data_IF_189185613273
#
_entry.id   IF_189185613273
#
_cell.length_a   1.000
_cell.length_b   1.000
_cell.length_c   1.000
_cell.angle_alpha   90.00
_cell.angle_beta   90.00
_cell.angle_gamma   90.00
#
_symmetry.space_group_name_H-M   'P 1'
#
loop_
_entity.id
_entity.type
_entity.pdbx_description
1 polymer ?
#
# COMPACT_ATOMS: atom_id res chain seq x y z
N UNK A 1 -13.17 1.21 17.22
CA UNK A 1 -12.45 2.31 16.69
C UNK A 1 -12.25 3.64 17.16
N UNK A 2 -11.88 4.37 17.87
CA UNK A 2 -11.54 5.48 18.54
C UNK A 2 -12.44 5.78 19.58
N UNK A 3 -13.48 4.77 20.64
CA UNK A 3 -14.08 4.60 20.77
C UNK A 3 -15.38 5.68 20.54
N UNK A 4 -15.55 5.03 19.68
CA UNK A 4 -16.98 6.07 18.72
C UNK A 4 -17.03 7.60 18.48
N UNK A 5 -15.91 7.98 18.95
CA UNK A 5 -15.56 9.47 19.03
C UNK A 5 -16.26 10.40 17.61
N UNK A 6 -15.64 9.49 16.33
CA UNK A 6 -15.77 9.27 15.23
C UNK A 6 -17.58 9.46 14.48
N UNK A 7 -17.94 8.82 15.36
CA UNK A 7 -19.33 7.73 14.26
C UNK A 7 -20.53 9.01 14.21
N UNK A 8 -20.47 10.09 14.65
CA UNK A 8 -21.31 11.21 14.20
C UNK A 8 -20.43 12.11 13.30
N UNK A 9 -19.29 12.03 13.55
CA UNK A 9 -18.41 12.75 12.56
C UNK A 9 -18.61 13.29 11.57
N UNK A 10 -18.69 14.43 10.57
CA UNK A 10 -18.36 14.76 9.37
C UNK A 10 -17.80 13.87 8.66
N UNK A 11 -17.81 13.36 7.37
CA UNK A 11 -16.67 12.85 6.49
C UNK A 11 -15.36 12.83 6.52
N UNK A 12 -14.98 14.39 6.30
CA UNK A 12 -13.92 14.78 6.32
C UNK A 12 -12.96 15.24 7.21
N UNK A 13 -13.74 14.87 8.65
CA UNK A 13 -13.15 15.20 9.75
C UNK A 13 -12.82 13.72 10.26
N UNK A 14 -13.80 12.69 9.93
CA UNK A 14 -12.93 11.62 10.04
C UNK A 14 -11.46 11.00 10.24
N UNK A 15 -11.00 10.11 10.45
CA UNK A 15 -9.81 9.55 10.49
C UNK A 15 -9.44 8.98 8.98
N UNK A 16 -8.22 10.04 8.34
CA UNK A 16 -7.42 9.31 7.00
C UNK A 16 -6.39 7.92 7.38
N UNK A 17 -6.69 6.69 6.56
CA UNK A 17 -5.80 5.80 6.72
C UNK A 17 -4.53 6.18 5.80
N UNK A 18 -3.48 5.50 6.17
CA UNK A 18 -2.08 5.59 5.76
C UNK A 18 -1.20 4.81 6.25
N UNK A 19 0.17 4.89 5.92
CA UNK A 19 1.11 3.30 6.96
C UNK A 19 2.53 4.74 6.87
N UNK A 20 3.09 4.59 7.95
CA UNK A 20 4.38 5.05 8.43
C UNK A 20 5.31 4.33 7.19
N UNK A 21 6.23 5.38 6.58
CA UNK A 21 7.63 4.58 5.82
C UNK A 21 8.79 4.48 6.44
N UNK A 22 8.66 3.80 7.96
CA UNK A 22 10.01 3.81 8.20
C UNK A 22 11.42 3.35 7.61
N UNK A 23 11.16 2.78 6.64
CA UNK A 23 12.05 2.10 5.78
C UNK A 23 12.56 2.85 4.47
N UNK A 24 12.01 4.13 4.66
CA UNK A 24 12.33 5.07 3.41
C UNK A 24 11.98 4.49 2.27
N UNK A 25 10.91 3.37 1.60
CA UNK A 25 10.99 2.74 0.56
C UNK A 25 10.34 3.29 -0.61
N UNK A 26 10.69 3.19 -2.07
CA UNK A 26 10.46 3.84 -2.44
C UNK A 26 9.05 3.54 -3.33
N UNK A 27 8.63 2.20 -2.75
CA UNK A 27 7.41 1.56 -2.76
C UNK A 27 6.22 2.07 -1.96
N UNK A 28 6.84 2.74 -0.91
CA UNK A 28 6.08 3.23 -0.17
C UNK A 28 5.76 2.43 0.76
N UNK A 29 5.08 3.26 2.27
CA UNK A 29 5.12 2.32 3.50
C UNK A 29 4.26 1.24 3.59
N UNK A 30 3.58 0.29 2.72
CA UNK A 30 2.57 -0.33 2.76
C UNK A 30 2.01 -1.35 1.45
N UNK A 31 2.76 -2.00 0.97
CA UNK A 31 2.56 -2.51 -0.38
C UNK A 31 1.52 -3.36 -0.78
N UNK A 32 0.84 -3.73 1.09
CA UNK A 32 -0.40 -4.57 0.26
C UNK A 32 -1.36 -3.18 0.34
N UNK A 33 -1.54 -2.78 0.13
CA UNK A 33 -3.07 -1.85 -0.31
C UNK A 33 -2.73 -1.47 -1.44
N UNK A 34 -1.80 -1.63 -2.37
CA UNK A 34 -1.35 -0.76 -3.90
C UNK A 34 0.36 -0.69 -4.36
N UNK A 35 0.16 -0.13 -5.70
CA UNK A 35 1.55 0.04 -6.15
C UNK A 35 1.59 2.03 -6.04
N UNK A 36 0.70 2.52 -5.95
CA UNK A 36 0.68 4.12 -5.88
C UNK A 36 0.20 4.70 -4.87
N UNK A 37 1.13 5.66 -3.74
CA UNK A 37 0.48 6.41 -3.13
C UNK A 37 0.92 8.00 -2.34
N UNK A 38 -0.04 8.51 -1.85
CA UNK A 38 0.63 9.98 -1.46
C UNK A 38 1.19 10.05 -0.79
N UNK A 39 2.05 10.58 -0.97
CA UNK A 39 3.12 11.08 0.37
C UNK A 39 3.35 12.74 0.80
N UNK A 40 2.51 12.28 1.99
CA UNK A 40 2.29 13.52 2.60
C UNK A 40 3.40 13.91 3.16
N UNK A 41 3.17 15.72 3.47
CA UNK A 41 4.54 16.65 4.39
C UNK A 41 4.66 15.91 5.71
N UNK A 42 6.06 16.26 5.84
CA UNK A 42 5.87 15.94 7.27
C UNK A 42 5.29 16.17 8.12
N UNK A 43 5.22 17.70 8.11
CA UNK A 43 3.90 17.94 9.69
C UNK A 43 2.93 17.08 9.92
N UNK A 44 2.33 16.50 9.00
CA UNK A 44 1.35 15.73 9.37
C UNK A 44 0.84 14.77 9.94
N UNK A 45 2.65 14.00 10.37
CA UNK A 45 3.13 12.91 11.42
C UNK A 45 2.57 13.36 12.79
N UNK A 46 2.02 15.54 13.26
CA UNK A 46 2.33 15.42 14.18
C UNK A 46 0.84 15.56 14.82
N UNK A 47 -0.34 15.07 14.03
CA UNK A 47 -1.69 14.77 13.86
C UNK A 47 -2.01 13.77 13.59
N UNK A 48 -1.04 12.92 14.07
CA UNK A 48 -1.22 11.36 13.64
C UNK A 48 -1.22 10.60 14.56
N UNK A 49 -2.37 9.45 14.81
CA UNK A 49 -1.43 8.04 15.37
C UNK A 49 -1.63 6.40 14.93
N UNK A 50 -0.66 6.23 15.39
CA UNK A 50 0.04 4.60 14.36
C UNK A 50 0.08 3.73 16.15
N UNK A 51 -0.64 2.88 14.73
CA UNK A 51 -0.61 1.16 15.85
C UNK A 51 0.22 0.19 14.98
N UNK A 52 0.14 -0.96 16.08
CA UNK A 52 0.59 -2.66 14.78
C UNK A 52 0.03 -3.54 16.22
N UNK A 53 -0.66 -4.20 15.69
CA UNK A 53 -1.00 -5.00 14.21
C UNK A 53 -1.86 -3.46 13.99
N UNK A 54 -2.57 -3.53 12.41
CA UNK A 54 -3.26 -2.34 11.88
C UNK A 54 -4.48 -2.89 12.40
N UNK A 55 -5.13 -1.47 12.99
CA UNK A 55 -6.74 -1.44 13.71
C UNK A 55 -7.84 -2.39 12.69
N UNK A 56 -8.00 -3.11 11.90
CA UNK A 56 -8.31 -4.55 12.14
C UNK A 56 -8.22 -5.43 12.90
N UNK A 57 -7.09 -5.92 13.57
CA UNK A 57 -6.77 -6.80 14.69
C UNK A 57 -6.81 -6.03 16.15
N UNK A 58 -7.52 -5.26 16.20
CA UNK A 58 -7.95 -4.77 17.69
C UNK A 58 -6.72 -4.12 18.48
N UNK A 59 -5.26 -3.59 17.74
CA UNK A 59 -4.43 -3.79 18.49
C UNK A 59 -4.11 -3.12 20.01
N UNK A 60 -3.58 -3.02 21.06
CA UNK A 60 -3.73 -2.82 22.29
C UNK A 60 -2.81 -1.49 22.40
N UNK A 61 -1.88 -1.51 21.54
CA UNK A 61 -0.53 -0.20 21.45
C UNK A 61 -0.57 0.66 20.86
N UNK A 62 -1.03 2.02 20.95
CA UNK A 62 -0.93 3.41 20.14
C UNK A 62 0.41 4.19 20.31
N UNK A 63 0.86 4.98 19.36
CA UNK A 63 1.63 5.87 19.33
C UNK A 63 1.84 7.25 18.73
N UNK A 64 2.15 8.44 19.38
CA UNK A 64 2.46 9.13 18.42
C UNK A 64 3.78 9.16 17.78
N UNK A 65 3.84 10.15 16.90
CA UNK A 65 5.64 9.86 15.98
C UNK A 65 7.27 9.88 17.22
N UNK A 66 6.58 10.58 17.81
CA UNK A 66 7.52 10.69 18.70
C UNK A 66 8.07 9.75 19.82
N UNK A 67 6.67 8.40 20.13
CA UNK A 67 6.96 7.91 20.85
C UNK A 67 6.86 6.36 19.81
N UNK A 68 7.45 6.22 18.54
CA UNK A 68 6.83 5.34 17.16
C UNK A 68 7.66 3.88 18.25
N UNK A 69 9.17 3.95 18.59
CA UNK A 69 9.85 2.78 18.60
C UNK A 69 9.43 1.77 19.24
N UNK A 70 8.50 1.89 20.65
CA UNK A 70 7.99 0.38 21.03
C UNK A 70 7.06 -0.13 19.55
N UNK A 71 6.43 0.67 18.36
CA UNK A 71 5.29 -0.25 18.02
C UNK A 71 6.53 -0.80 16.90
N UNK A 72 7.32 -0.22 16.39
CA UNK A 72 8.88 -0.93 15.51
C UNK A 72 9.02 -1.91 16.25
N UNK A 73 9.51 -1.61 17.80
CA UNK A 73 10.41 -3.16 18.16
C UNK A 73 9.31 -4.37 18.35
N UNK A 74 8.21 -3.83 18.21
CA UNK A 74 7.34 -4.74 18.59
C UNK A 74 6.91 -5.62 16.97
N UNK A 75 6.54 -4.67 15.96
CA UNK A 75 6.77 -5.26 14.73
C UNK A 75 7.96 -5.89 14.24
N UNK A 76 9.50 -5.70 14.63
CA UNK A 76 10.92 -6.44 14.32
C UNK A 76 10.73 -7.64 15.34
N UNK A 77 10.20 -7.72 16.25
CA UNK A 77 9.86 -9.21 17.44
C UNK A 77 9.56 -9.94 16.45
N UNK A 78 7.80 -9.38 16.25
CA UNK A 78 7.32 -10.66 15.36
C UNK A 78 7.97 -10.83 13.70
N UNK A 79 8.24 -10.45 13.49
CA UNK A 79 9.24 -10.14 11.95
C UNK A 79 8.23 -10.47 11.04
N UNK A 80 6.58 -10.22 10.41
CA UNK A 80 5.90 -10.98 9.20
C UNK A 80 5.99 -10.73 8.56
N UNK A 81 5.51 -11.49 7.68
CA UNK A 81 5.51 -11.18 6.05
C UNK A 81 5.93 -9.94 5.82
N UNK A 82 6.32 -9.80 4.92
CA UNK A 82 6.59 -8.15 4.06
C UNK A 82 5.60 -7.63 3.69
N UNK A 83 4.43 -8.15 3.20
CA UNK A 83 2.87 -6.89 3.24
C UNK A 83 2.51 -7.13 4.64
N UNK A 84 2.69 -7.80 5.64
CA UNK A 84 2.51 -7.27 6.57
C UNK A 84 3.08 -6.60 7.57
N UNK A 85 4.18 -6.57 7.11
CA UNK A 85 5.35 -5.63 7.80
C UNK A 85 5.10 -3.80 8.11
N UNK A 86 3.96 -3.61 8.32
CA UNK A 86 3.62 -2.30 8.32
C UNK A 86 3.38 -1.73 9.69
N UNK A 87 3.46 -0.48 9.74
CA UNK A 87 2.84 0.52 10.47
C UNK A 87 1.71 1.11 10.32
N UNK A 88 0.38 1.20 11.03
CA UNK A 88 -1.03 1.82 10.16
C UNK A 88 -0.68 3.34 10.66
N UNK A 89 -0.94 4.33 10.07
CA UNK A 89 -1.37 5.49 10.21
C UNK A 89 -2.65 6.45 10.55
N UNK A 90 -3.09 6.99 11.37
CA UNK A 90 -4.30 7.62 11.66
C UNK A 90 -4.33 8.80 11.54
N UNK A 91 -4.59 9.67 10.62
CA UNK A 91 -4.02 10.81 10.75
C UNK A 91 -5.76 11.98 10.76
N UNK A 92 -5.82 12.44 11.92
CA UNK A 92 -6.99 13.51 12.47
C UNK A 92 -6.84 15.00 11.89
N UNK A 93 -8.29 14.68 11.66
CA UNK A 93 -8.49 16.13 11.21
C UNK A 93 -8.08 16.23 9.67
N UNK A 94 -8.85 17.32 8.96
CA UNK A 94 -8.88 17.50 6.98
C UNK A 94 -7.59 17.13 6.55
N UNK A 95 -7.57 16.75 5.30
CA UNK A 95 -6.69 16.90 4.27
C UNK A 95 -6.30 17.17 3.01
N UNK A 96 -5.57 18.76 2.65
CA UNK A 96 -6.26 19.13 1.76
C UNK A 96 -4.48 18.72 0.52
N UNK A 97 -5.68 18.58 -0.74
CA UNK A 97 -4.34 17.77 -1.70
C UNK A 97 -3.40 18.89 -2.20
N UNK A 98 -3.28 20.48 -2.23
CA UNK A 98 -2.23 21.12 -2.25
C UNK A 98 -1.47 21.80 -1.23
N UNK A 99 -2.03 21.26 -0.02
CA UNK A 99 -1.22 21.61 1.46
C UNK A 99 -0.58 20.85 1.69
N UNK A 100 -1.04 19.81 1.86
CA UNK A 100 -0.77 18.50 2.99
C UNK A 100 0.00 17.37 1.74
N UNK A 101 -0.39 17.81 0.73
CA UNK A 101 0.44 16.48 0.15
C UNK A 101 1.55 16.92 -0.47
N UNK A 102 2.63 16.29 -0.30
CA UNK A 102 4.17 16.19 -1.04
C UNK A 102 4.44 15.56 -2.68
N UNK A 103 3.56 14.67 -2.31
CA UNK A 103 3.68 14.40 -4.23
C UNK A 103 2.49 12.90 -4.16
N UNK A 104 1.71 12.84 -5.39
CA UNK A 104 1.73 11.29 -5.74
C UNK A 104 2.87 10.99 -6.54
N UNK A 105 2.94 9.63 -5.53
CA UNK A 105 3.93 8.67 -6.39
C UNK A 105 2.99 7.32 -7.09
N UNK A 106 3.50 6.94 -7.95
CA UNK A 106 3.00 6.05 -9.15
C UNK A 106 4.10 4.95 -9.50
N UNK A 107 3.39 3.94 -9.98
CA UNK A 107 3.65 2.70 -10.50
C UNK A 107 3.81 3.15 -11.81
N UNK A 108 5.13 2.77 -12.78
CA UNK A 108 5.19 3.21 -14.00
C UNK A 108 4.31 2.33 -15.16
N UNK A 109 3.90 0.71 -14.98
CA UNK A 109 2.97 0.45 -15.42
C UNK A 109 1.80 1.32 -15.83
N UNK A 110 1.43 2.18 -15.00
CA UNK A 110 -0.02 3.25 -14.93
C UNK A 110 0.54 4.69 -15.87
N UNK A 111 2.13 4.54 -16.79
CA UNK A 111 2.47 5.57 -17.96
C UNK A 111 1.62 5.17 -19.19
N UNK A 112 0.96 6.73 -19.66
CA UNK A 112 0.23 6.09 -20.50
C UNK A 112 -1.29 6.04 -20.73
N UNK A 113 -1.41 5.58 -19.26
CA UNK A 113 -2.78 5.19 -19.55
C UNK A 113 -3.86 6.05 -18.84
N UNK A 114 -5.06 6.50 -18.51
CA UNK A 114 -6.06 7.26 -18.17
C UNK A 114 -5.92 7.22 -16.69
N UNK A 115 -5.24 6.41 -15.35
CA UNK A 115 -4.56 6.93 -14.72
C UNK A 115 -3.35 8.14 -14.10
N UNK A 116 -2.57 8.21 -15.39
CA UNK A 116 -1.56 9.01 -15.23
C UNK A 116 -2.29 10.58 -15.86
N UNK A 117 -3.41 10.67 -16.75
CA UNK A 117 -4.45 11.59 -17.08
C UNK A 117 -5.11 11.90 -15.89
N UNK A 118 -5.50 11.22 -14.80
CA UNK A 118 -6.64 11.78 -13.63
C UNK A 118 -5.27 12.22 -12.54
N UNK A 119 -3.85 11.37 -12.50
CA UNK A 119 -2.97 12.14 -12.02
C UNK A 119 -2.65 13.27 -12.31
N UNK A 120 -2.28 13.66 -13.48
CA UNK A 120 -2.06 15.20 -14.04
C UNK A 120 -2.80 16.19 -13.74
N UNK A 121 -4.42 15.92 -13.33
CA UNK A 121 -5.61 16.97 -12.91
C UNK A 121 -4.92 17.12 -11.43
N UNK A 122 -4.59 16.50 -10.72
CA UNK A 122 -4.17 16.85 -9.27
C UNK A 122 -3.03 17.75 -9.16
N UNK A 123 -3.27 18.71 -8.27
CA UNK A 123 -2.30 19.91 -7.64
C UNK A 123 -0.92 19.47 -6.85
N UNK A 124 -1.00 18.01 -7.20
CA UNK A 124 0.45 17.76 -6.72
C UNK A 124 1.13 17.05 -7.10
N UNK A 125 2.76 17.59 -6.67
CA UNK A 125 3.71 16.80 -7.46
C UNK A 125 3.76 15.30 -8.14
N UNK A 126 3.88 14.97 -9.32
CA UNK A 126 3.81 13.64 -9.77
C UNK A 126 5.24 12.95 -10.04
N UNK A 127 5.15 12.02 -9.06
CA UNK A 127 6.68 10.49 -9.04
C UNK A 127 6.38 9.84 -9.38
N UNK A 128 7.39 8.83 -9.67
CA UNK A 128 7.64 7.26 -10.21
C UNK A 128 8.69 6.66 -9.18
N UNK A 129 8.57 5.23 -8.82
CA UNK A 129 8.91 4.41 -8.09
C UNK A 129 9.81 3.73 -9.76
N UNK A 130 10.47 2.55 -9.04
CA UNK A 130 10.94 1.66 -10.00
C UNK A 130 9.99 0.36 -10.75
N UNK A 131 8.92 -0.02 -9.97
CA UNK A 131 7.96 -0.77 -10.53
C UNK A 131 7.91 -1.88 -10.14
N UNK A 132 6.68 -2.31 -9.83
CA UNK A 132 6.61 -4.17 -9.62
C UNK A 132 5.96 -4.61 -10.92
N UNK A 133 6.88 -5.33 -10.93
CA UNK A 133 6.73 -6.60 -12.04
C UNK A 133 7.29 -8.08 -12.05
N UNK A 134 6.67 -8.68 -11.83
CA UNK A 134 6.67 -10.36 -11.77
C UNK A 134 6.31 -11.20 -12.77
N UNK A 135 7.30 -12.42 -13.55
CA UNK A 135 6.83 -13.50 -14.13
C UNK A 135 5.95 -14.34 -13.23
N UNK A 136 5.01 -15.57 -14.04
CA UNK A 136 4.43 -15.95 -13.89
C UNK A 136 5.30 -17.48 -13.12
N UNK A 137 6.17 -17.41 -14.24
CA UNK A 137 7.19 -18.46 -13.49
C UNK A 137 7.91 -18.51 -12.45
N UNK A 138 8.27 -17.39 -12.11
CA UNK A 138 8.92 -16.71 -11.06
C UNK A 138 7.80 -17.33 -9.31
N UNK A 139 6.75 -16.52 -9.74
CA UNK A 139 5.45 -16.87 -8.75
C UNK A 139 5.57 -18.05 -8.18
N UNK A 140 4.62 -19.13 -9.42
CA UNK A 140 4.67 -20.52 -9.88
C UNK A 140 5.75 -20.75 -8.61
N UNK A 141 7.02 -20.54 -8.63
CA UNK A 141 7.48 -21.56 -7.54
C UNK A 141 7.07 -21.63 -5.87
N UNK A 142 6.18 -20.12 -5.73
CA UNK A 142 5.47 -20.27 -4.37
C UNK A 142 4.19 -20.89 -4.17
N UNK A 143 3.54 -21.85 -4.46
CA UNK A 143 2.04 -22.45 -4.35
C UNK A 143 1.97 -21.82 -2.84
N UNK A 144 2.22 -22.53 -1.98
CA UNK A 144 2.09 -22.14 -0.67
C UNK A 144 1.53 -21.02 -0.10
N UNK A 145 2.13 -19.69 -0.96
CA UNK A 145 1.82 -18.59 -0.18
C UNK A 145 0.42 -17.38 -0.25
N UNK A 146 -0.44 -18.23 -1.29
CA UNK A 146 -1.97 -17.92 -1.29
C UNK A 146 -2.51 -19.11 -2.23
N UNK A 147 -2.08 -19.90 -2.50
CA UNK A 147 -2.23 -21.31 -2.96
C UNK A 147 -2.27 -21.48 -4.50
N UNK A 148 -2.46 -22.57 -5.06
CA UNK A 148 -2.80 -23.01 -6.23
C UNK A 148 -3.76 -22.28 -7.43
N UNK A 149 -4.70 -22.25 -6.48
CA UNK A 149 -6.09 -21.41 -7.22
C UNK A 149 -5.63 -20.10 -7.56
N UNK A 150 -5.29 -19.80 -6.80
CA UNK A 150 -4.73 -17.82 -7.00
C UNK A 150 -3.44 -18.09 -8.09
N UNK A 151 -2.64 -18.61 -8.04
CA UNK A 151 -1.50 -18.80 -8.67
C UNK A 151 -2.39 -19.12 -10.06
N UNK A 152 -3.56 -20.16 -10.37
CA UNK A 152 -4.43 -20.34 -11.81
C UNK A 152 -4.64 -19.37 -12.38
N UNK A 153 -5.31 -18.14 -11.35
CA UNK A 153 -6.24 -17.13 -11.62
C UNK A 153 -4.83 -16.16 -12.06
N UNK A 154 -3.71 -16.11 -11.46
CA UNK A 154 -2.58 -14.92 -11.72
C UNK A 154 -1.99 -15.56 -13.44
N UNK A 155 -1.70 -16.57 -13.83
CA UNK A 155 -1.52 -17.15 -15.24
C UNK A 155 -2.53 -16.85 -16.00
N UNK A 156 -4.52 -16.58 -15.94
CA UNK A 156 -4.89 -15.84 -16.80
C UNK A 156 -5.06 -14.53 -16.93
N UNK A 157 -4.32 -14.24 -15.73
CA UNK A 157 -4.27 -12.59 -15.77
C UNK A 157 -3.41 -12.19 -16.88
N UNK A 158 -2.17 -12.64 -16.82
CA UNK A 158 -0.88 -12.26 -17.17
C UNK A 158 -0.65 -11.49 -18.30
N UNK A 159 -0.17 -10.60 -18.92
CA UNK A 159 -0.02 -10.45 -20.34
C UNK A 159 1.28 -10.51 -20.66
N UNK A 160 1.69 -11.67 -21.40
CA UNK A 160 3.00 -12.14 -22.54
C UNK A 160 3.92 -12.80 -20.76
N UNK A 161 3.01 -13.47 -19.89
CA UNK A 161 3.42 -14.30 -18.53
C UNK A 161 3.95 -13.11 -18.01
N UNK A 162 3.68 -12.07 -18.03
CA UNK A 162 4.12 -11.31 -16.98
C UNK A 162 2.80 -10.16 -15.91
N UNK A 163 3.29 -10.22 -14.97
CA UNK A 163 2.13 -9.27 -13.59
C UNK A 163 2.89 -7.97 -13.68
N UNK A 164 1.67 -7.10 -13.65
CA UNK A 164 2.15 -5.61 -13.50
C UNK A 164 0.47 -5.12 -12.51
N UNK A 165 0.96 -3.81 -11.94
CA UNK A 165 -0.18 -3.24 -11.10
C UNK A 165 -1.43 -2.40 -12.06
N UNK A 166 -1.19 -2.32 -13.37
CA UNK A 166 -1.99 -1.83 -14.66
C UNK A 166 -2.73 -2.72 -14.36
N UNK A 167 -2.05 -4.60 -15.25
CA UNK A 167 -2.56 -5.84 -15.98
C UNK A 167 -3.90 -5.95 -14.45
N UNK A 168 -2.98 -6.65 -13.49
CA UNK A 168 -4.45 -6.35 -12.14
C UNK A 168 -5.43 -6.00 -12.33
N UNK A 169 -5.24 -4.28 -12.59
CA UNK A 169 -6.29 -3.31 -12.41
C UNK A 169 -7.05 -3.40 -13.60
N UNK A 170 -7.18 -3.65 -14.86
CA UNK A 170 -7.44 -4.11 -15.82
C UNK A 170 -8.89 -4.79 -15.19
N UNK A 171 -7.89 -6.35 -15.18
CA UNK A 171 -8.90 -7.44 -14.49
C UNK A 171 -10.24 -7.15 -13.63
N UNK A 172 -9.62 -6.01 -12.21
CA UNK A 172 -10.42 -5.48 -11.68
C UNK A 172 -11.66 -4.69 -11.96
N UNK A 173 -11.31 -4.26 -12.85
CA UNK A 173 -12.01 -3.13 -14.01
C UNK A 173 -12.75 -3.76 -14.65
N UNK A 174 -12.89 -4.89 -15.21
CA UNK A 174 -13.28 -5.71 -16.17
C UNK A 174 -14.73 -6.51 -15.17
N UNK A 175 -14.21 -6.93 -14.11
CA UNK A 175 -14.76 -7.92 -13.06
C UNK A 175 -14.02 -9.33 -13.71
N UNK A 176 -13.56 -9.34 -14.00
CA UNK A 176 -12.82 -10.83 -15.00
C UNK A 176 -13.06 -11.85 -13.59
N UNK A 177 -12.75 -11.72 -12.57
CA UNK A 177 -12.66 -12.88 -11.09
C UNK A 177 -13.36 -12.01 -9.86
N UNK A 178 -13.44 -12.51 -8.97
CA UNK A 178 -13.69 -12.40 -7.84
C UNK A 178 -11.98 -11.17 -7.20
N UNK A 179 -13.03 -10.02 -6.91
CA UNK A 179 -12.26 -9.01 -6.22
C UNK A 179 -11.03 -9.61 -4.81
N UNK A 180 -11.62 -10.31 -4.34
CA UNK A 180 -10.66 -10.82 -2.83
C UNK A 180 -9.55 -11.52 -3.79
N UNK A 181 -9.95 -12.45 -4.96
CA UNK A 181 -8.91 -13.51 -5.25
C UNK A 181 -8.11 -12.45 -6.11
N UNK A 182 -8.35 -11.64 -6.67
CA UNK A 182 -7.37 -10.40 -7.37
C UNK A 182 -6.55 -9.95 -6.24
N UNK A 183 -6.69 -9.13 -5.10
CA UNK A 183 -6.50 -8.73 -4.08
C UNK A 183 -5.06 -9.94 -3.68
N UNK A 184 -5.08 -11.32 -3.90
CA UNK A 184 -4.19 -12.60 -3.69
C UNK A 184 -3.41 -12.45 -4.68
N UNK A 185 -3.72 -12.06 -6.00
CA UNK A 185 -2.96 -12.57 -6.97
C UNK A 185 -1.92 -11.02 -6.75
N UNK A 186 -2.21 -9.65 -6.68
CA UNK A 186 -1.79 -8.61 -5.97
C UNK A 186 -0.83 -8.86 -5.26
N UNK A 187 -1.11 -9.75 -3.55
CA UNK A 187 -0.50 -10.44 -2.63
C UNK A 187 1.05 -11.19 -3.35
N UNK A 188 0.96 -11.77 -4.68
CA UNK A 188 1.89 -12.03 -5.33
C UNK A 188 2.86 -11.05 -5.72
N UNK A 189 2.46 -10.16 -6.69
CA UNK A 189 2.92 -9.06 -7.31
C UNK A 189 4.10 -8.68 -6.52
N UNK A 190 3.02 -8.03 -5.27
CA UNK A 190 3.58 -7.19 -4.33
C UNK A 190 4.70 -7.97 -3.57
N UNK A 191 4.88 -8.98 -3.46
CA UNK A 191 5.90 -9.87 -2.35
C UNK A 191 7.11 -10.49 -3.56
N UNK A 192 6.77 -10.23 -4.41
CA UNK A 192 7.78 -11.03 -5.41
C UNK A 192 8.22 -9.74 -6.63
N UNK A 193 7.36 -8.94 -7.22
CA UNK A 193 7.78 -8.07 -8.09
C UNK A 193 8.67 -7.09 -7.91
N UNK A 194 9.16 -7.09 -6.32
CA UNK A 194 9.90 -5.86 -6.85
C UNK A 194 11.40 -6.33 -5.35
N UNK A 195 12.64 -5.52 -6.15
CA UNK A 195 13.82 -5.79 -4.76
C UNK A 195 13.97 -4.93 -4.14
N UNK A 196 13.40 -5.59 -2.86
CA UNK A 196 13.17 -4.50 -1.49
C UNK A 196 14.71 -4.24 -1.01
N UNK A 197 15.78 -5.21 -1.83
CA UNK A 197 17.68 -5.35 -1.64
C UNK A 197 18.09 -4.47 -1.60
N UNK A 198 17.75 -3.11 -2.72
CA UNK A 198 18.17 -1.96 -3.30
C UNK A 198 17.62 -0.68 -2.22
N UNK A 199 16.46 -0.68 -1.66
CA UNK A 199 16.56 0.27 -0.53
C UNK A 199 17.77 0.73 0.53
N UNK A 200 19.08 0.59 0.60
CA UNK A 200 19.79 0.97 1.43
C UNK A 200 21.02 1.30 0.56
N UNK A 201 21.20 2.80 0.13
CA UNK A 201 22.82 3.53 0.30
C UNK A 201 22.40 4.81 1.22
#
# INVERSE_FOLDING_TARGET
MFDGVYDNSQPNQRPKYGALNFSSSEVGASTRFGSSYFLLKPEISKRATFCYPDSFFEPEHFATIERIHPLLDELNAQAPDMLDAYIETQIHGDLHLKEDIQALVLDPSFKGTEVEGYARELPVEIRWHSGFCVSIEDINLYPDYRGQAILDIANQVAENGMLTPRIIGEAVKAKAFDEQNLKKVWHYLARFGFDYRQTGD
#
